data_IF_155040752835
#
_entry.id   IF_155040752835
#
_cell.length_a   1.000
_cell.length_b   1.000
_cell.length_c   1.000
_cell.angle_alpha   90.00
_cell.angle_beta   90.00
_cell.angle_gamma   90.00
#
_symmetry.space_group_name_H-M   'P 1'
#
loop_
_entity.id
_entity.type
_entity.pdbx_description
1 polymer ?
#
# COMPACT_ATOMS: atom_id res chain seq x y z
N UNK A 1 8.57 18.96 46.42
CA UNK A 1 7.78 20.12 45.43
C UNK A 1 7.84 19.29 44.07
N UNK A 2 7.38 17.96 43.78
CA UNK A 2 5.52 17.67 43.60
C UNK A 2 5.55 18.08 42.09
N UNK A 3 4.81 17.01 41.34
CA UNK A 3 4.26 17.16 39.98
C UNK A 3 5.29 17.51 38.96
N UNK A 4 5.10 16.91 37.75
CA UNK A 4 4.45 15.69 37.25
C UNK A 4 4.12 16.07 35.72
N UNK A 5 3.90 14.81 35.04
CA UNK A 5 3.06 14.84 33.95
C UNK A 5 4.40 14.86 32.32
N UNK A 6 4.25 13.73 31.79
CA UNK A 6 3.77 12.72 31.47
C UNK A 6 2.57 12.59 30.59
N UNK A 7 2.66 12.84 29.72
CA UNK A 7 1.55 12.49 28.71
C UNK A 7 2.18 13.45 27.20
N UNK A 8 3.06 12.64 26.31
CA UNK A 8 2.54 11.96 25.46
C UNK A 8 3.93 10.88 24.78
N UNK A 9 3.69 9.52 25.22
CA UNK A 9 3.99 8.21 24.81
C UNK A 9 2.89 7.58 23.78
N UNK A 10 3.10 6.97 22.64
CA UNK A 10 2.51 6.26 21.94
C UNK A 10 1.90 7.57 20.76
N UNK A 11 2.08 7.31 19.59
CA UNK A 11 2.76 6.62 18.47
C UNK A 11 3.04 7.56 17.36
N UNK A 12 4.00 7.10 16.46
CA UNK A 12 5.08 5.78 16.09
C UNK A 12 6.53 6.78 15.29
N UNK A 13 7.38 5.79 15.06
CA UNK A 13 8.22 5.61 14.18
C UNK A 13 8.29 5.10 13.30
N UNK A 14 7.27 5.42 12.12
CA UNK A 14 6.82 4.52 11.11
C UNK A 14 8.29 3.96 10.07
N UNK A 15 9.35 3.48 11.01
CA UNK A 15 10.00 2.74 10.43
C UNK A 15 9.54 1.54 10.00
N UNK A 16 8.86 1.16 8.76
CA UNK A 16 8.53 -0.12 8.38
C UNK A 16 9.86 -0.89 8.73
N UNK A 17 9.70 -2.18 8.99
CA UNK A 17 10.51 -3.12 8.90
C UNK A 17 11.67 -3.22 7.73
N UNK A 18 12.79 -3.55 7.38
CA UNK A 18 13.31 -3.59 6.18
C UNK A 18 12.76 -4.84 5.58
N UNK A 19 11.75 -4.67 4.76
CA UNK A 19 11.50 -5.59 3.74
C UNK A 19 12.42 -5.87 3.11
N UNK A 20 13.43 -6.75 2.73
CA UNK A 20 14.68 -7.06 2.65
C UNK A 20 15.49 -8.34 2.89
N UNK A 21 14.67 -9.58 2.45
CA UNK A 21 14.92 -10.52 1.67
C UNK A 21 14.32 -10.58 0.50
N UNK A 22 14.98 -9.49 -0.01
CA UNK A 22 14.17 -9.10 -1.44
C UNK A 22 15.13 -9.95 -2.79
N UNK A 23 15.33 -11.02 -2.84
CA UNK A 23 15.90 -11.72 -4.14
C UNK A 23 15.02 -11.95 -5.58
N UNK A 24 14.08 -10.87 -5.85
CA UNK A 24 13.63 -11.19 -6.50
C UNK A 24 12.92 -9.75 -7.13
N UNK A 25 13.59 -8.74 -8.54
CA UNK A 25 12.54 -7.32 -8.53
C UNK A 25 11.17 -7.95 -9.09
N UNK A 26 10.28 -7.76 -8.05
CA UNK A 26 8.95 -8.00 -8.96
C UNK A 26 8.23 -6.11 -8.38
N UNK A 27 8.26 -5.79 -9.51
CA UNK A 27 7.98 -3.62 -9.35
C UNK A 27 6.67 -3.86 -9.25
N UNK A 28 6.07 -4.32 -8.15
CA UNK A 28 4.74 -3.89 -7.49
C UNK A 28 4.55 -2.10 -7.09
N UNK A 29 3.31 -1.72 -7.76
CA UNK A 29 3.13 -0.15 -7.35
C UNK A 29 1.85 -0.12 -6.31
N UNK A 30 1.44 0.03 -5.69
CA UNK A 30 -0.04 0.31 -4.84
C UNK A 30 -0.06 2.08 -5.19
N UNK A 31 -0.91 1.99 -6.30
CA UNK A 31 -1.73 3.81 -5.85
C UNK A 31 -2.45 3.79 -5.16
N UNK A 32 -2.24 4.64 -4.06
CA UNK A 32 -3.10 5.06 -3.31
C UNK A 32 -3.51 6.48 -2.82
N UNK A 33 -3.77 7.04 -1.67
CA UNK A 33 -4.03 8.83 -1.26
C UNK A 33 -4.71 8.79 -0.18
N UNK A 34 -4.13 9.75 0.39
CA UNK A 34 -4.49 10.40 2.12
C UNK A 34 -5.84 9.64 2.03
N UNK A 35 -6.20 9.68 3.89
CA UNK A 35 -7.31 9.34 4.15
C UNK A 35 -8.64 8.47 3.34
N UNK A 36 -7.90 7.62 2.82
CA UNK A 36 -8.62 6.61 2.47
C UNK A 36 -9.07 5.39 3.10
N UNK A 37 -10.22 4.61 3.24
CA UNK A 37 -10.00 3.36 3.83
C UNK A 37 -10.41 2.51 3.24
N UNK A 38 -10.47 2.37 1.76
CA UNK A 38 -10.37 1.91 0.88
C UNK A 38 -8.75 1.08 0.87
N UNK A 39 -8.16 2.31 0.61
CA UNK A 39 -6.50 2.01 1.14
C UNK A 39 -5.99 0.92 2.10
N UNK A 40 -6.68 1.19 3.09
CA UNK A 40 -6.41 0.24 4.44
C UNK A 40 -6.88 -1.38 4.13
N UNK A 41 -8.16 -0.89 3.60
CA UNK A 41 -8.93 -2.65 3.23
C UNK A 41 -8.37 -3.60 1.69
N UNK A 42 -7.30 -2.32 1.05
CA UNK A 42 -6.69 -3.55 0.14
C UNK A 42 -5.30 -3.88 0.79
N UNK A 43 -4.73 -2.54 1.77
CA UNK A 43 -3.17 -3.19 2.50
C UNK A 43 -3.74 -4.35 3.34
N UNK A 44 -5.05 -4.49 4.22
CA UNK A 44 -5.11 -5.70 4.56
C UNK A 44 -5.72 -7.21 3.86
N UNK A 45 -5.63 -6.94 2.68
CA UNK A 45 -5.96 -8.25 1.59
C UNK A 45 -4.40 -8.12 1.22
N UNK A 46 -3.84 -7.58 0.93
CA UNK A 46 -2.37 -7.81 0.90
C UNK A 46 -1.62 -8.32 1.78
N UNK A 47 -1.51 -7.84 3.23
CA UNK A 47 -0.99 -8.73 4.02
C UNK A 47 -1.50 -10.21 4.66
N UNK A 48 -2.56 -10.57 4.07
CA UNK A 48 -3.40 -11.74 4.25
C UNK A 48 -2.94 -12.65 2.80
N UNK A 49 -2.41 -12.10 1.69
CA UNK A 49 -2.26 -12.75 0.97
C UNK A 49 -0.24 -13.10 1.43
N UNK A 50 0.26 -12.19 2.17
CA UNK A 50 1.83 -12.14 2.26
C UNK A 50 2.16 -11.30 1.18
N UNK A 51 1.62 -10.44 0.57
CA UNK A 51 2.38 -10.44 -0.90
C UNK A 51 3.98 -9.97 -0.90
N UNK A 52 4.17 -9.82 -2.27
CA UNK A 52 5.82 -9.30 -2.28
C UNK A 52 5.69 -7.90 -1.57
N UNK A 53 7.11 -7.23 -1.34
CA UNK A 53 7.40 -6.10 -1.83
C UNK A 53 6.77 -5.35 -2.75
N UNK A 54 6.21 -4.08 -2.57
CA UNK A 54 5.65 -3.11 -3.10
C UNK A 54 5.61 -1.68 -2.83
N UNK A 55 6.10 -0.79 -4.11
CA UNK A 55 5.77 0.75 -4.01
C UNK A 55 5.07 1.03 -3.29
N UNK A 56 4.67 1.87 -2.45
CA UNK A 56 3.49 3.11 -2.19
C UNK A 56 3.45 4.11 -2.86
N UNK A 57 2.40 4.54 -3.91
CA UNK A 57 2.37 5.77 -4.38
C UNK A 57 1.32 6.61 -4.18
N UNK A 58 1.45 7.60 -3.52
CA UNK A 58 0.97 8.42 -3.26
C UNK A 58 0.42 9.26 -4.45
N UNK A 59 -1.08 9.42 -5.33
CA UNK A 59 -1.47 10.23 -6.28
C UNK A 59 -1.78 11.63 -5.88
N UNK A 60 -2.00 12.00 -4.48
CA UNK A 60 -2.58 13.60 -4.14
C UNK A 60 -1.80 14.72 -4.71
N UNK A 61 -0.05 14.24 -4.70
CA UNK A 61 0.91 15.26 -5.40
C UNK A 61 0.65 15.24 -6.80
N UNK A 62 0.43 14.67 -7.65
CA UNK A 62 0.50 14.41 -8.92
C UNK A 62 -0.97 14.38 -9.76
N UNK A 63 -1.07 15.66 -10.61
CA UNK A 63 -2.23 15.76 -10.96
C UNK A 63 -2.39 14.97 -12.38
N UNK A 64 -1.49 14.42 -12.88
CA UNK A 64 -1.49 13.39 -13.65
C UNK A 64 -2.10 12.01 -13.39
N UNK A 65 -1.66 11.36 -11.75
CA UNK A 65 -2.77 10.39 -11.52
C UNK A 65 -3.56 10.50 -10.64
N UNK A 66 -3.78 11.98 -10.41
CA UNK A 66 -5.15 11.83 -9.92
C UNK A 66 -6.41 11.87 -10.87
N UNK A 67 -6.06 12.39 -11.86
CA UNK A 67 -6.96 12.07 -13.32
C UNK A 67 -7.32 10.75 -13.96
N UNK A 68 -5.97 9.94 -13.79
CA UNK A 68 -6.17 8.57 -14.35
C UNK A 68 -6.15 7.55 -12.94
N UNK A 69 -6.25 7.80 -11.84
CA UNK A 69 -6.56 7.23 -10.56
C UNK A 69 -7.31 7.44 -9.41
N UNK A 70 -7.68 9.14 -9.16
CA UNK A 70 -8.29 9.56 -8.06
C UNK A 70 -9.71 8.93 -7.95
N UNK A 71 -10.72 8.13 -8.89
CA UNK A 71 -11.57 7.55 -8.51
C UNK A 71 -11.97 6.44 -8.68
N UNK A 72 -10.42 5.90 -8.91
CA UNK A 72 -10.09 3.85 -9.16
C UNK A 72 -9.63 3.55 -7.97
N UNK A 73 -8.81 4.33 -7.28
CA UNK A 73 -7.80 4.34 -5.79
C UNK A 73 -8.82 3.22 -4.94
N UNK A 74 -7.89 2.42 -4.11
CA UNK A 74 -6.41 1.42 -4.41
C UNK A 74 -6.28 0.87 -5.30
N UNK A 75 -4.90 0.78 -6.63
CA UNK A 75 -4.98 0.53 -7.09
C UNK A 75 -3.40 -0.13 -7.48
N UNK A 76 -3.72 -1.48 -7.50
CA UNK A 76 -2.23 -2.34 -7.14
C UNK A 76 -1.55 -2.61 -8.95
N UNK A 77 -0.73 -2.00 -9.50
CA UNK A 77 -0.10 -2.31 -10.95
C UNK A 77 1.01 -3.33 -10.44
N UNK A 78 1.67 -4.24 -11.31
CA UNK A 78 2.63 -4.96 -12.25
C UNK A 78 3.53 -3.97 -12.68
N UNK A 79 4.78 -3.05 -12.71
CA UNK A 79 5.53 -3.06 -13.58
C UNK A 79 6.17 -3.57 -14.34
N UNK A 80 5.87 -4.94 -14.19
CA UNK A 80 6.50 -6.49 -15.16
C UNK A 80 5.90 -6.16 -16.37
N UNK A 81 4.75 -6.56 -16.35
CA UNK A 81 3.61 -6.71 -17.22
C UNK A 81 2.73 -5.17 -17.29
N UNK A 82 2.61 -4.27 -17.03
CA UNK A 82 1.93 -3.34 -16.84
C UNK A 82 0.09 -3.60 -16.53
N UNK A 83 0.41 -4.43 -15.77
CA UNK A 83 -0.96 -5.20 -15.34
C UNK A 83 -1.77 -4.28 -14.37
N UNK A 84 -2.60 -3.94 -14.24
CA UNK A 84 -3.54 -3.57 -13.11
C UNK A 84 -4.86 -4.45 -12.20
N UNK A 85 -4.16 -4.09 -11.06
CA UNK A 85 -5.61 -4.61 -10.49
C UNK A 85 -6.41 -3.36 -9.26
N UNK A 86 -7.48 -3.32 -9.82
CA UNK A 86 -8.55 -2.11 -9.35
C UNK A 86 -9.41 -2.69 -8.35
N UNK A 87 -9.56 -2.05 -7.51
CA UNK A 87 -10.82 -2.33 -6.45
C UNK A 87 -11.95 -2.34 -6.84
N UNK A 88 -12.93 -3.46 -6.43
CA UNK A 88 -12.82 -4.76 -5.32
C UNK A 88 -12.04 -5.69 -5.88
N UNK A 89 -10.92 -6.11 -4.46
CA UNK A 89 -10.17 -7.40 -4.85
C UNK A 89 -10.49 -8.25 -3.77
N UNK A 90 -10.37 -9.31 -3.83
CA UNK A 90 -10.09 -10.23 -2.44
C UNK A 90 -8.88 -10.73 -2.47
N UNK A 91 -7.95 -11.55 -1.13
CA UNK A 91 -7.15 -12.30 -1.40
C UNK A 91 -6.82 -13.60 -2.77
N UNK A 92 -8.05 -13.68 -3.22
CA UNK A 92 -8.00 -15.07 -4.03
C UNK A 92 -7.61 -14.34 -5.62
N UNK A 93 -8.02 -12.93 -5.60
CA UNK A 93 -7.97 -12.71 -7.45
C UNK A 93 -6.54 -11.61 -7.14
N UNK A 94 -5.88 -11.16 -5.76
CA UNK A 94 -4.98 -10.86 -5.63
C UNK A 94 -3.60 -12.14 -5.66
N UNK A 95 -4.23 -12.76 -5.22
CA UNK A 95 -3.59 -13.84 -5.32
C UNK A 95 -2.77 -14.79 -7.10
N UNK A 96 -4.13 -14.76 -7.66
CA UNK A 96 -4.06 -15.08 -9.26
C UNK A 96 -3.71 -13.46 -10.47
N UNK A 97 -3.34 -12.81 -9.37
CA UNK A 97 -2.69 -11.26 -10.41
C UNK A 97 -1.24 -11.58 -9.67
N UNK A 98 -0.73 -12.04 -8.73
CA UNK A 98 0.86 -12.10 -8.16
C UNK A 98 1.34 -13.32 -8.60
N UNK A 99 0.41 -14.65 -9.26
CA UNK A 99 1.01 -15.69 -9.70
C UNK A 99 1.18 -15.60 -11.47
N UNK A 100 0.87 -14.62 -11.86
CA UNK A 100 1.70 -14.43 -13.81
C UNK A 100 2.84 -14.82 -14.24
#
# INVERSE_FOLDING_TARGET
MAGGDSRYSTRHPGAAPPAADADTPMPLILYQRDDCHLCDLALEVLATVRAPEFESVFIDDDETLETAYGTRVPVLRDDTDGRELEWPFDAARLRAFLAS
#
